data_IF_334894002646
#
_entry.id   IF_334894002646
#
_cell.length_a   1.000
_cell.length_b   1.000
_cell.length_c   1.000
_cell.angle_alpha   90.00
_cell.angle_beta   90.00
_cell.angle_gamma   90.00
#
_symmetry.space_group_name_H-M   'P 1'
#
loop_
_entity.id
_entity.type
_entity.pdbx_description
1 polymer ?
#
# COMPACT_ATOMS: atom_id res chain seq x y z
N UNK A 1 -1.28 14.59 8.38
CA UNK A 1 -2.29 14.24 9.27
C UNK A 1 -1.56 14.96 11.31
N UNK A 2 -2.81 14.87 11.60
CA UNK A 2 -2.45 15.03 12.99
C UNK A 2 -3.12 14.46 13.56
N UNK A 3 -1.81 13.54 14.74
CA UNK A 3 -2.14 12.72 15.71
C UNK A 3 -2.68 12.86 16.94
N UNK A 4 -3.39 12.24 18.16
CA UNK A 4 -3.59 12.48 18.40
C UNK A 4 -2.71 12.66 20.18
N UNK A 5 -2.83 13.04 20.99
CA UNK A 5 -1.36 13.60 22.12
C UNK A 5 -1.16 12.23 22.73
N UNK A 6 -2.56 11.90 23.55
CA UNK A 6 -2.19 10.44 24.19
C UNK A 6 -2.20 9.23 23.30
N UNK A 7 -2.03 9.55 22.00
CA UNK A 7 -1.54 8.40 20.64
C UNK A 7 -0.21 8.40 20.91
N UNK A 8 0.61 10.05 20.65
CA UNK A 8 1.86 9.77 20.72
C UNK A 8 2.66 9.35 21.96
N UNK A 9 1.95 10.17 22.72
CA UNK A 9 2.45 9.53 24.25
C UNK A 9 2.52 7.97 24.64
N UNK A 10 1.21 7.46 24.60
CA UNK A 10 1.62 5.78 24.18
C UNK A 10 2.66 5.36 23.02
N UNK A 11 2.83 5.52 22.09
CA UNK A 11 4.01 5.05 21.50
C UNK A 11 5.23 5.32 21.72
N UNK A 12 5.78 7.02 22.40
CA UNK A 12 6.77 7.00 23.09
C UNK A 12 7.21 6.58 23.73
N UNK A 13 6.41 5.89 24.77
CA UNK A 13 6.64 4.95 26.26
C UNK A 13 6.89 3.59 25.96
N UNK A 14 6.12 3.20 24.72
CA UNK A 14 6.56 1.88 24.40
C UNK A 14 7.39 1.54 23.17
N UNK A 15 7.84 2.31 22.46
CA UNK A 15 9.16 2.17 21.35
C UNK A 15 10.22 3.04 21.90
N UNK A 16 10.22 4.17 22.69
CA UNK A 16 11.64 5.24 23.14
C UNK A 16 11.96 5.41 22.54
N UNK A 17 13.04 4.61 22.00
CA UNK A 17 14.30 5.39 20.82
C UNK A 17 13.90 5.26 19.15
N UNK A 18 12.79 4.51 18.90
CA UNK A 18 12.08 3.97 17.86
C UNK A 18 11.01 4.84 17.85
N UNK A 19 10.12 5.52 18.92
CA UNK A 19 9.14 6.61 18.29
C UNK A 19 9.62 7.60 17.55
N UNK A 20 10.06 8.03 17.34
CA UNK A 20 10.74 9.49 16.69
C UNK A 20 10.48 8.97 15.37
N UNK A 21 10.92 8.12 14.88
CA UNK A 21 11.12 7.13 13.27
C UNK A 21 9.49 6.63 12.53
N UNK A 22 8.88 5.97 13.64
CA UNK A 22 7.85 5.48 13.62
C UNK A 22 6.87 6.75 13.88
N UNK A 23 6.89 7.48 14.45
CA UNK A 23 5.58 9.19 14.33
C UNK A 23 6.27 9.97 12.87
N UNK A 24 7.24 9.64 12.76
CA UNK A 24 8.04 10.74 11.48
C UNK A 24 7.38 9.69 9.97
N UNK A 25 7.37 8.40 10.05
CA UNK A 25 6.49 7.92 9.08
C UNK A 25 4.72 7.63 8.69
N UNK A 26 4.47 8.30 9.96
CA UNK A 26 3.17 7.76 9.84
C UNK A 26 2.40 9.60 9.36
N UNK A 27 3.13 10.61 10.12
CA UNK A 27 3.14 12.44 9.89
C UNK A 27 3.65 12.86 8.22
N UNK A 28 4.99 12.01 7.98
CA UNK A 28 5.44 12.80 6.89
C UNK A 28 5.75 11.60 5.77
N UNK A 29 5.49 10.32 5.87
CA UNK A 29 6.02 9.05 5.30
C UNK A 29 5.04 9.52 4.48
N UNK A 30 5.43 8.27 2.83
CA UNK A 30 4.57 8.47 1.78
C UNK A 30 3.78 7.52 1.67
N UNK A 31 1.89 7.63 1.42
CA UNK A 31 1.45 6.44 1.24
C UNK A 31 1.59 5.51 0.54
N UNK A 32 2.09 4.41 0.77
CA UNK A 32 1.93 3.18 -0.51
C UNK A 32 0.88 2.42 -0.75
N UNK A 33 0.42 2.71 -2.14
CA UNK A 33 -0.75 2.14 -2.87
C UNK A 33 -0.23 1.07 -3.42
N UNK A 34 -1.20 -0.04 -3.62
CA UNK A 34 -0.83 -1.13 -4.08
C UNK A 34 -2.45 -2.28 -4.59
N UNK A 35 -2.29 -3.31 -5.31
CA UNK A 35 -2.93 -3.56 -5.69
C UNK A 35 -3.16 -5.46 -5.93
N UNK A 36 -3.93 -6.04 -6.42
CA UNK A 36 -3.77 -7.86 -6.32
C UNK A 36 -4.35 -8.49 -7.93
N UNK A 37 -3.64 -8.89 -8.81
CA UNK A 37 -3.98 -9.56 -9.50
C UNK A 37 -4.69 -11.16 -9.39
N UNK A 38 -5.91 -11.10 -9.98
CA UNK A 38 -7.10 -12.41 -9.36
C UNK A 38 -6.25 -13.17 -10.54
N UNK A 39 -5.91 -14.72 -9.52
CA UNK A 39 -5.20 -16.27 -10.45
C UNK A 39 -6.53 -16.31 -10.86
N UNK A 40 -7.62 -16.44 -11.01
CA UNK A 40 -8.60 -17.22 -11.18
C UNK A 40 -9.03 -16.72 -12.23
N UNK A 41 -8.74 -15.30 -12.93
CA UNK A 41 -9.03 -15.56 -14.58
C UNK A 41 -7.50 -15.74 -15.24
N UNK A 42 -8.08 -16.39 -16.90
CA UNK A 42 -7.15 -17.00 -17.87
C UNK A 42 -6.18 -16.30 -17.93
N UNK A 43 -5.90 -15.87 -17.11
CA UNK A 43 -4.57 -14.84 -17.71
C UNK A 43 -3.80 -14.09 -17.11
N UNK A 44 -3.07 -12.58 -17.30
CA UNK A 44 -2.71 -11.47 -16.08
C UNK A 44 -2.91 -9.93 -17.18
N UNK A 45 -3.17 -9.07 -15.82
CA UNK A 45 -3.66 -7.76 -16.47
C UNK A 45 -2.40 -7.19 -16.99
N UNK A 46 -1.94 -7.65 -17.92
CA UNK A 46 -0.48 -6.98 -18.43
C UNK A 46 -0.15 -5.61 -18.36
N UNK A 47 -1.14 -4.63 -18.94
CA UNK A 47 -0.72 -3.28 -18.98
C UNK A 47 -0.77 -3.03 -17.60
N UNK A 48 -1.63 -2.75 -16.91
CA UNK A 48 -1.51 -3.03 -14.92
C UNK A 48 -0.50 -3.45 -14.67
N UNK A 49 0.04 -4.52 -15.01
CA UNK A 49 0.89 -4.71 -14.29
C UNK A 49 2.47 -4.05 -14.08
N UNK A 50 2.40 -3.65 -15.95
CA UNK A 50 3.50 -3.09 -16.52
C UNK A 50 3.50 -1.30 -15.89
N UNK A 51 2.38 -0.98 -15.69
CA UNK A 51 2.33 0.71 -15.41
C UNK A 51 2.39 0.30 -13.86
N UNK A 52 2.78 -0.41 -12.90
CA UNK A 52 2.81 -0.83 -11.76
C UNK A 52 4.47 0.09 -11.22
N UNK A 53 4.92 0.22 -10.40
CA UNK A 53 5.81 0.58 -9.31
C UNK A 53 7.21 -0.46 -9.20
N UNK A 54 6.21 -1.66 -9.14
CA UNK A 54 6.90 -2.84 -8.97
C UNK A 54 5.95 -3.79 -8.52
N UNK A 55 6.29 -5.39 -8.06
CA UNK A 55 5.46 -6.18 -7.60
C UNK A 55 5.79 -6.06 -5.92
N UNK A 56 4.70 -6.34 -4.77
CA UNK A 56 4.63 -6.25 -3.73
C UNK A 56 5.93 -7.35 -3.35
N UNK A 57 6.74 -6.94 -2.21
CA UNK A 57 7.75 -8.02 -1.37
C UNK A 57 6.56 -8.90 -0.67
N UNK A 58 5.59 -9.07 0.15
CA UNK A 58 4.96 -9.51 0.97
C UNK A 58 4.26 -10.45 0.00
N UNK A 59 3.47 -10.47 -1.34
CA UNK A 59 2.41 -10.66 -2.10
C UNK A 59 2.36 -11.45 -3.19
N UNK A 60 3.20 -12.67 -3.62
CA UNK A 60 3.84 -13.02 -4.73
C UNK A 60 2.62 -12.86 -6.26
N UNK A 61 0.86 -11.95 -5.98
CA UNK A 61 0.35 -11.73 -7.11
C UNK A 61 0.01 -10.20 -6.63
N UNK A 62 1.01 -9.69 -6.20
CA UNK A 62 0.65 -8.13 -5.66
C UNK A 62 1.54 -6.95 -6.01
N UNK A 63 0.90 -6.14 -6.29
CA UNK A 63 2.11 -4.92 -7.28
C UNK A 63 1.53 -3.67 -6.76
N UNK A 64 3.05 -2.81 -6.23
CA UNK A 64 2.69 -1.14 -5.84
C UNK A 64 2.54 -0.53 -6.84
N UNK A 65 1.11 0.15 -6.54
CA UNK A 65 0.44 0.98 -7.34
C UNK A 65 -0.62 1.67 -7.57
N UNK A 66 -1.43 2.47 -8.21
CA UNK A 66 -2.67 3.03 -8.07
C UNK A 66 -3.36 2.45 -9.54
N UNK A 67 -4.73 1.77 -9.37
CA UNK A 67 -5.55 1.31 -10.37
C UNK A 67 -6.56 2.51 -10.43
N UNK A 68 -6.74 2.63 -11.84
CA UNK A 68 -8.24 3.10 -11.81
C UNK A 68 -9.39 2.62 -11.50
N UNK A 69 -10.18 2.58 -10.90
CA UNK A 69 -11.22 1.88 -10.50
C UNK A 69 -12.46 2.01 -11.39
N UNK A 70 -12.22 2.84 -12.40
CA UNK A 70 -13.13 2.42 -13.98
C UNK A 70 -12.89 2.17 -15.25
N UNK A 71 -11.27 1.75 -14.72
CA UNK A 71 -10.67 0.81 -15.48
C UNK A 71 -11.37 -0.80 -16.23
N UNK A 72 -11.25 -1.13 -17.26
CA UNK A 72 -11.66 -2.57 -17.66
C UNK A 72 -11.06 -3.49 -16.57
N UNK A 73 -9.87 -3.11 -16.02
CA UNK A 73 -9.15 -4.73 -15.59
C UNK A 73 -9.85 -4.68 -13.93
N UNK A 74 -9.64 -3.55 -13.66
CA UNK A 74 -10.95 -3.12 -12.33
C UNK A 74 -12.30 -3.84 -12.48
N UNK A 75 -12.85 -3.33 -13.11
CA UNK A 75 -14.10 -3.50 -13.33
C UNK A 75 -14.72 -5.15 -14.04
N UNK A 76 -13.71 -5.54 -14.48
CA UNK A 76 -14.28 -7.16 -14.53
C UNK A 76 -13.12 -7.86 -13.50
N UNK A 77 -12.75 -7.21 -12.64
CA UNK A 77 -11.94 -8.04 -11.48
C UNK A 77 -11.07 -8.91 -11.90
N UNK A 78 -10.03 -7.89 -12.74
CA UNK A 78 -8.42 -8.76 -12.59
C UNK A 78 -7.56 -8.09 -11.73
N UNK A 79 -7.91 -7.19 -11.37
CA UNK A 79 -7.46 -6.14 -10.42
C UNK A 79 -7.72 -5.27 -8.71
#
# INVERSE_FOLDING_TARGET
MQLPTAFIEKYQRLLKEEAPAFLAALTSGTVQSGFRANPLKPGQPTATIEAAAGQSPYVTNGYLGKVDGHSLDHVTGWV
#
